data_IF_661625026382
#
_entry.id   IF_661625026382
#
_cell.length_a   1.000
_cell.length_b   1.000
_cell.length_c   1.000
_cell.angle_alpha   90.00
_cell.angle_beta   90.00
_cell.angle_gamma   90.00
#
_symmetry.space_group_name_H-M   'P 1'
#
loop_
_entity.id
_entity.type
_entity.pdbx_description
1 polymer ?
#
# COMPACT_ATOMS: atom_id res chain seq x y z
N UNK A 1 -6.67 -17.92 13.52
CA UNK A 1 -6.26 -17.56 12.06
C UNK A 1 -6.52 -18.51 10.83
N UNK A 2 -7.21 -18.06 9.87
CA UNK A 2 -7.76 -18.51 8.47
C UNK A 2 -6.51 -18.40 7.36
N UNK A 3 -6.03 -19.50 6.92
CA UNK A 3 -4.54 -19.51 6.01
C UNK A 3 -5.19 -19.18 4.93
N UNK A 4 -5.49 -18.67 3.62
CA UNK A 4 -5.48 -19.22 2.31
C UNK A 4 -4.34 -19.35 1.45
N UNK A 5 -3.53 -20.51 1.11
CA UNK A 5 -3.16 -21.15 0.61
C UNK A 5 -2.87 -21.06 -0.92
N UNK A 6 -4.09 -21.71 -1.65
CA UNK A 6 -4.39 -21.78 -3.04
C UNK A 6 -5.64 -21.21 -3.05
N UNK A 7 -5.76 -20.66 -4.10
CA UNK A 7 -7.22 -20.68 -4.71
C UNK A 7 -7.50 -21.25 -6.29
N UNK A 8 -8.82 -21.28 -6.62
CA UNK A 8 -9.24 -22.03 -7.67
C UNK A 8 -10.17 -20.38 -8.73
N UNK A 9 -10.08 -20.60 -10.62
CA UNK A 9 -10.88 -19.52 -11.10
C UNK A 9 -12.21 -20.55 -10.79
N UNK A 10 -12.12 -21.77 -10.50
CA UNK A 10 -14.14 -22.69 -10.17
C UNK A 10 -14.68 -22.02 -8.75
N UNK A 11 -14.31 -21.37 -7.95
CA UNK A 11 -14.59 -21.00 -6.71
C UNK A 11 -14.02 -21.63 -5.78
N UNK A 12 -12.93 -22.90 -5.88
CA UNK A 12 -12.25 -23.56 -4.76
C UNK A 12 -10.91 -23.04 -4.07
N UNK A 13 -11.02 -22.83 -2.82
CA UNK A 13 -10.13 -22.06 -1.78
C UNK A 13 -9.61 -23.55 -1.21
N UNK A 14 -8.03 -23.36 -1.29
CA UNK A 14 -7.38 -24.29 -0.15
C UNK A 14 -7.32 -23.86 1.18
N UNK A 15 -7.84 -23.95 2.31
CA UNK A 15 -8.30 -23.33 3.20
C UNK A 15 -7.63 -23.97 4.79
N UNK A 16 -7.01 -23.98 5.16
CA UNK A 16 -6.40 -24.18 6.12
C UNK A 16 -5.62 -25.85 6.02
N UNK A 17 -5.13 -26.05 4.52
CA UNK A 17 -5.09 -27.67 4.17
C UNK A 17 -6.00 -28.42 3.94
N UNK A 18 -7.56 -27.92 3.69
CA UNK A 18 -8.79 -28.72 3.27
C UNK A 18 -9.61 -27.55 2.53
N UNK A 19 -10.03 -28.84 1.17
CA UNK A 19 -10.53 -27.44 0.04
C UNK A 19 -12.02 -26.93 0.56
N UNK A 20 -12.94 -26.30 0.43
CA UNK A 20 -13.43 -25.18 0.33
C UNK A 20 -14.47 -24.50 -1.14
N UNK A 21 -15.43 -25.48 -1.51
CA UNK A 21 -16.15 -24.34 -2.87
C UNK A 21 -16.85 -22.80 -2.27
N UNK A 22 -17.12 -22.40 -3.28
CA UNK A 22 -17.98 -20.98 -3.12
C UNK A 22 -18.57 -20.75 -4.54
N UNK A 23 -19.39 -19.79 -4.55
CA UNK A 23 -19.97 -19.39 -5.68
C UNK A 23 -19.35 -18.44 -6.71
N UNK A 24 -18.56 -17.33 -5.48
CA UNK A 24 -17.89 -16.31 -5.98
C UNK A 24 -16.68 -16.53 -5.25
N UNK A 25 -15.70 -16.68 -5.68
CA UNK A 25 -14.33 -15.79 -4.57
C UNK A 25 -13.78 -14.55 -5.01
N UNK A 26 -13.43 -13.87 -3.86
CA UNK A 26 -12.89 -12.23 -4.23
C UNK A 26 -11.84 -12.58 -3.52
N UNK A 27 -10.56 -12.41 -4.34
CA UNK A 27 -9.24 -12.01 -3.82
C UNK A 27 -8.58 -10.12 -3.91
N UNK A 28 -9.34 -10.03 -2.50
CA UNK A 28 -8.82 -8.83 -2.00
C UNK A 28 -7.54 -8.49 -1.13
N UNK A 29 -6.61 -9.90 -1.38
CA UNK A 29 -5.09 -9.87 -0.72
C UNK A 29 -4.69 -8.09 -0.93
N UNK A 30 -5.09 -7.05 -1.35
CA UNK A 30 -4.13 -5.93 -1.51
C UNK A 30 -2.67 -6.47 -2.10
N UNK A 31 -1.82 -5.85 -1.36
CA UNK A 31 -0.56 -6.04 -1.76
C UNK A 31 0.29 -7.48 -2.46
N UNK A 32 -0.47 -8.34 -2.13
CA UNK A 32 -0.36 -10.34 -1.64
C UNK A 32 -1.29 -10.72 -2.73
N UNK A 33 -2.38 -9.81 -3.47
CA UNK A 33 -3.23 -10.62 -4.39
C UNK A 33 -2.56 -10.71 -5.83
N UNK A 34 -1.38 -10.49 -6.37
CA UNK A 34 -0.66 -10.99 -7.19
C UNK A 34 -0.08 -12.53 -6.93
N UNK A 35 0.69 -12.49 -5.66
CA UNK A 35 1.75 -13.31 -5.03
C UNK A 35 0.62 -14.79 -5.19
N UNK A 36 -0.57 -14.44 -4.20
CA UNK A 36 -2.00 -15.44 -4.25
C UNK A 36 -2.09 -16.24 -5.30
N UNK A 37 -2.14 -15.34 -6.68
CA UNK A 37 -2.70 -15.91 -8.15
C UNK A 37 -1.35 -16.53 -8.74
N UNK A 38 -0.30 -16.28 -8.29
CA UNK A 38 1.22 -16.65 -8.81
C UNK A 38 1.49 -18.49 -8.05
N UNK A 39 1.10 -18.37 -6.92
CA UNK A 39 1.03 -19.74 -5.64
C UNK A 39 0.11 -20.25 -6.31
N UNK A 40 -0.83 -20.13 -6.99
CA UNK A 40 -1.95 -20.81 -7.77
C UNK A 40 -1.79 -21.46 -8.90
N UNK A 41 -1.11 -20.60 -9.76
CA UNK A 41 -0.66 -20.99 -11.00
C UNK A 41 -1.55 -20.28 -12.04
N UNK A 42 -2.19 -18.75 -11.73
CA UNK A 42 -3.54 -18.42 -12.09
C UNK A 42 -2.97 -17.11 -12.67
N UNK A 43 -3.32 -16.76 -14.00
CA UNK A 43 -2.36 -15.67 -14.71
C UNK A 43 -3.44 -14.86 -15.05
N UNK A 44 -2.81 -13.28 -14.96
CA UNK A 44 -3.49 -11.99 -14.65
C UNK A 44 -2.77 -11.39 -16.01
N UNK A 45 -3.75 -10.47 -16.05
CA UNK A 45 -3.83 -9.22 -17.16
C UNK A 45 -2.81 -7.95 -16.45
N UNK A 46 -3.14 -8.36 -15.17
CA UNK A 46 -2.83 -7.50 -14.17
C UNK A 46 -1.29 -7.65 -13.39
N UNK A 47 -1.01 -6.49 -13.27
CA UNK A 47 0.48 -7.18 -11.97
C UNK A 47 0.36 -5.84 -11.35
N UNK A 48 0.94 -5.93 -10.04
CA UNK A 48 1.23 -5.30 -8.61
C UNK A 48 2.63 -4.62 -9.00
N UNK A 49 2.82 -3.91 -8.96
CA UNK A 49 4.40 -3.16 -8.48
C UNK A 49 3.74 -2.57 -6.77
N UNK A 50 4.86 -3.00 -5.70
CA UNK A 50 5.22 -2.71 -4.29
C UNK A 50 5.96 -1.44 -4.19
N UNK A 51 5.28 -0.09 -3.53
CA UNK A 51 5.61 0.73 -3.09
C UNK A 51 5.74 0.72 -1.50
N UNK A 52 6.67 0.91 -0.99
CA UNK A 52 6.81 0.92 0.49
C UNK A 52 6.78 2.67 0.91
N UNK A 53 6.23 3.18 1.82
CA UNK A 53 6.08 4.17 2.76
C UNK A 53 6.18 4.22 3.82
N UNK A 54 6.89 4.94 4.54
CA UNK A 54 7.41 5.22 5.59
C UNK A 54 6.82 6.54 6.35
N UNK A 55 6.94 6.55 7.82
CA UNK A 55 6.51 7.51 8.48
C UNK A 55 6.97 7.90 9.53
N UNK A 56 7.43 8.42 10.45
CA UNK A 56 8.12 8.87 12.18
C UNK A 56 6.87 9.63 12.83
N UNK A 57 6.38 8.95 14.13
CA UNK A 57 5.83 9.60 14.92
C UNK A 57 6.68 10.59 15.93
N UNK A 58 6.61 11.77 15.75
CA UNK A 58 7.62 12.98 16.15
C UNK A 58 6.58 13.20 17.78
N UNK A 59 8.14 13.83 18.44
CA UNK A 59 7.60 14.71 19.77
C UNK A 59 7.29 16.05 19.13
N UNK A 60 6.56 16.35 18.79
CA UNK A 60 6.19 17.94 18.19
C UNK A 60 4.37 17.98 18.04
N UNK A 61 4.63 19.50 18.78
CA UNK A 61 3.00 20.05 18.83
C UNK A 61 3.12 21.09 18.17
N UNK A 62 2.43 20.68 16.73
CA UNK A 62 1.55 21.04 15.64
C UNK A 62 0.09 21.83 15.99
N UNK A 63 0.21 22.93 15.50
CA UNK A 63 -1.70 23.38 15.77
C UNK A 63 -2.62 23.19 14.28
N UNK A 64 -1.81 22.58 13.03
CA UNK A 64 -2.18 22.78 12.09
C UNK A 64 -1.39 21.47 11.20
N UNK A 65 -2.26 20.75 10.40
CA UNK A 65 -1.66 20.06 9.46
C UNK A 65 -0.77 20.88 8.25
N UNK A 66 0.07 20.15 7.89
CA UNK A 66 1.26 21.00 6.81
C UNK A 66 1.52 20.35 5.73
N UNK A 67 1.83 20.63 4.66
CA UNK A 67 2.22 20.21 3.31
C UNK A 67 3.29 20.44 2.60
N UNK A 68 4.33 19.93 2.99
CA UNK A 68 5.35 20.17 1.95
C UNK A 68 5.51 19.86 0.76
N UNK A 69 5.74 20.79 -0.07
CA UNK A 69 6.23 20.19 -1.68
C UNK A 69 7.75 20.05 -2.17
N UNK A 70 8.11 18.87 -2.13
CA UNK A 70 9.77 18.83 -2.13
C UNK A 70 10.11 19.34 -3.58
N UNK A 71 10.70 19.81 -3.54
CA UNK A 71 11.56 20.74 -4.97
C UNK A 71 12.26 19.65 -5.86
N UNK A 72 13.29 18.69 -4.88
CA UNK A 72 14.33 18.04 -5.41
C UNK A 72 13.71 16.72 -6.06
N UNK A 73 12.63 15.87 -5.85
CA UNK A 73 11.94 15.00 -6.18
C UNK A 73 10.76 14.90 -6.84
N UNK A 74 10.07 16.30 -6.20
CA UNK A 74 8.62 16.61 -6.58
C UNK A 74 7.62 15.75 -5.72
N UNK A 75 8.17 15.58 -4.66
CA UNK A 75 7.10 14.52 -3.58
C UNK A 75 6.16 15.36 -2.28
N UNK A 76 5.25 14.81 -2.15
CA UNK A 76 4.51 15.54 -1.24
C UNK A 76 4.87 14.91 0.16
N UNK A 77 5.31 15.45 1.19
CA UNK A 77 5.75 15.46 2.51
C UNK A 77 4.42 16.02 3.54
N UNK A 78 3.75 15.14 4.25
CA UNK A 78 2.93 15.86 5.09
C UNK A 78 3.24 15.61 6.88
N UNK A 79 3.08 16.88 7.35
CA UNK A 79 3.39 16.88 9.01
C UNK A 79 1.53 16.93 9.68
N UNK A 80 1.33 15.93 10.61
CA UNK A 80 -0.15 15.93 10.67
C UNK A 80 -0.27 15.67 12.33
N UNK A 81 -0.59 16.85 12.65
CA UNK A 81 -1.17 16.13 14.43
C UNK A 81 -1.99 15.42 14.66
N UNK A 82 -1.72 14.52 15.75
CA UNK A 82 -1.39 13.25 16.49
C UNK A 82 -2.51 13.68 17.41
N UNK A 83 -2.30 14.59 17.84
CA UNK A 83 -2.74 14.85 19.61
C UNK A 83 -1.58 14.52 20.48
N UNK A 84 -1.62 15.10 21.64
CA UNK A 84 -0.69 14.61 22.69
C UNK A 84 0.65 15.06 22.52
N UNK A 85 1.12 16.25 22.01
CA UNK A 85 1.99 16.67 21.11
C UNK A 85 2.82 16.19 20.62
N UNK A 86 2.18 15.42 19.75
CA UNK A 86 2.83 14.19 18.57
C UNK A 86 2.24 14.64 17.15
N UNK A 87 3.05 14.57 16.35
CA UNK A 87 3.02 14.41 14.74
C UNK A 87 3.64 13.43 13.79
N UNK A 88 2.30 13.05 13.01
CA UNK A 88 3.03 12.27 12.25
C UNK A 88 3.55 12.90 10.57
N UNK A 89 4.70 12.03 10.56
CA UNK A 89 5.58 12.92 9.43
C UNK A 89 6.07 12.27 8.28
N UNK A 90 5.06 12.25 6.84
CA UNK A 90 5.94 11.26 5.93
C UNK A 90 4.71 11.68 4.82
N UNK A 91 5.48 11.08 3.71
CA UNK A 91 5.72 9.52 3.53
C UNK A 91 6.95 9.88 2.71
N UNK A 92 7.57 8.81 2.86
CA UNK A 92 8.80 8.12 1.57
C UNK A 92 7.91 7.58 0.63
N UNK A 93 8.81 6.71 -0.32
CA UNK A 93 8.45 6.24 -1.52
C UNK A 93 9.51 5.16 -2.24
N UNK A 94 10.05 3.98 -1.78
CA UNK A 94 10.88 3.21 -2.29
C UNK A 94 9.93 1.79 -3.08
N UNK A 95 10.61 1.34 -3.68
CA UNK A 95 10.26 -0.03 -4.49
C UNK A 95 10.98 -0.90 -3.27
N UNK A 96 10.04 -2.04 -3.25
CA UNK A 96 9.76 -2.86 -2.18
C UNK A 96 9.30 -4.51 -2.89
N UNK A 97 10.40 -5.34 -1.73
CA UNK A 97 9.92 -6.74 -2.30
C UNK A 97 9.04 -7.41 -1.08
N UNK A 98 8.26 -8.12 -1.43
CA UNK A 98 7.00 -8.39 -0.21
C UNK A 98 8.08 -9.46 0.76
N UNK A 99 9.19 -10.39 -0.04
CA UNK A 99 10.01 -10.58 0.61
C UNK A 99 10.31 -10.33 2.30
N UNK A 100 11.25 -9.07 1.76
CA UNK A 100 11.97 -8.28 2.81
C UNK A 100 10.72 -7.50 3.82
N UNK A 101 11.14 -7.36 5.14
CA UNK A 101 10.53 -6.57 6.32
C UNK A 101 9.83 -5.20 5.69
N UNK A 102 8.76 -5.53 6.24
CA UNK A 102 8.12 -3.94 5.88
C UNK A 102 8.27 -3.01 6.95
N UNK A 103 9.52 -2.28 7.05
CA UNK A 103 10.05 -1.49 8.00
C UNK A 103 10.87 -0.12 8.03
N UNK A 104 10.45 0.36 8.46
CA UNK A 104 11.43 1.85 8.00
C UNK A 104 12.88 2.00 8.12
N UNK A 105 13.62 2.49 7.04
CA UNK A 105 15.18 1.73 6.84
C UNK A 105 15.77 2.97 7.75
N UNK A 106 16.26 2.95 8.12
CA UNK A 106 17.70 4.82 8.52
C UNK A 106 17.61 5.76 7.52
N UNK A 107 17.98 5.37 6.28
CA UNK A 107 18.34 5.84 4.83
C UNK A 107 16.46 7.00 4.94
N UNK A 108 15.48 6.58 5.21
CA UNK A 108 14.17 6.92 5.03
C UNK A 108 14.02 7.68 6.49
N UNK A 109 14.32 7.38 7.39
CA UNK A 109 14.95 8.16 8.77
C UNK A 109 15.46 9.64 8.40
N UNK A 110 17.02 9.16 8.12
CA UNK A 110 17.76 10.32 7.89
C UNK A 110 17.13 11.34 6.91
N UNK A 111 16.26 11.02 5.23
CA UNK A 111 15.85 11.86 4.68
C UNK A 111 14.16 12.21 5.30
N UNK A 112 13.61 11.97 6.28
CA UNK A 112 12.41 12.70 6.43
C UNK A 112 12.89 13.74 7.46
N UNK A 113 14.00 13.26 8.33
CA UNK A 113 14.70 14.19 9.63
C UNK A 113 15.21 15.88 8.71
N UNK A 114 15.87 15.40 7.37
CA UNK A 114 16.50 16.47 6.55
C UNK A 114 15.62 17.25 6.24
N UNK A 115 14.10 17.02 5.77
CA UNK A 115 13.31 17.26 5.09
C UNK A 115 12.23 18.06 6.52
N UNK A 116 12.31 18.03 7.39
CA UNK A 116 11.68 18.58 8.72
C UNK A 116 12.92 19.84 8.82
N UNK A 117 14.16 19.29 9.17
CA UNK A 117 14.74 20.31 9.56
C UNK A 117 15.02 21.38 8.59
N UNK A 118 15.17 20.73 7.04
CA UNK A 118 15.19 21.97 5.98
C UNK A 118 13.51 23.43 6.37
N UNK A 119 12.41 22.50 6.48
CA UNK A 119 11.41 23.16 6.81
C UNK A 119 10.46 24.22 7.63
N UNK A 120 11.42 23.68 8.95
CA UNK A 120 10.74 24.06 10.39
C UNK A 120 11.69 24.72 10.88
N UNK A 121 11.53 25.51 11.99
CA UNK A 121 12.53 26.33 12.81
C UNK A 121 13.05 25.54 13.93
N UNK A 122 12.14 24.64 14.43
CA UNK A 122 12.64 23.70 15.02
C UNK A 122 12.95 22.70 14.68
N UNK A 123 14.22 22.24 14.84
CA UNK A 123 15.13 21.32 14.37
C UNK A 123 14.59 20.25 15.37
N UNK A 124 14.85 19.15 14.72
CA UNK A 124 15.06 17.39 15.45
C UNK A 124 16.45 16.79 15.07
N UNK A 125 16.43 16.07 16.16
CA UNK A 125 16.99 14.61 15.65
C UNK A 125 16.37 13.08 15.80
N UNK A 126 17.29 12.16 15.68
CA UNK A 126 16.59 10.61 16.18
C UNK A 126 16.13 10.57 17.09
N UNK A 127 16.86 11.42 18.09
CA UNK A 127 16.28 11.21 19.74
C UNK A 127 14.83 11.79 19.98
N UNK A 128 14.05 12.56 19.16
CA UNK A 128 12.75 13.08 18.69
C UNK A 128 11.95 12.00 18.18
N UNK A 129 12.46 10.65 17.92
CA UNK A 129 11.60 10.06 16.96
C UNK A 129 11.03 8.94 17.97
N UNK A 130 9.56 9.01 18.33
CA UNK A 130 9.07 8.10 19.24
C UNK A 130 8.70 6.63 18.37
N UNK A 131 8.31 6.75 17.44
CA UNK A 131 8.17 5.32 16.69
C UNK A 131 8.18 5.47 14.83
N UNK A 132 8.59 4.55 14.54
CA UNK A 132 8.11 4.73 12.95
C UNK A 132 7.19 3.13 12.59
N UNK A 133 6.36 3.80 11.29
CA UNK A 133 5.99 2.64 10.84
C UNK A 133 5.52 2.76 9.22
N UNK A 134 5.49 1.77 8.65
CA UNK A 134 5.77 1.51 7.33
C UNK A 134 4.76 0.44 6.71
N UNK A 135 4.42 0.95 5.23
CA UNK A 135 3.19 0.05 4.65
C UNK A 135 3.65 -0.03 3.00
N UNK A 136 3.15 -0.88 2.65
CA UNK A 136 3.29 -1.24 1.26
C UNK A 136 2.42 -0.50 0.42
N UNK A 137 2.49 -0.28 -0.82
CA UNK A 137 1.16 0.38 -1.64
C UNK A 137 1.37 -0.19 -2.87
N UNK A 138 0.23 -1.29 -3.08
CA UNK A 138 -0.08 -2.12 -4.77
C UNK A 138 -0.25 -0.91 -5.56
N UNK A 139 0.68 -0.79 -6.45
CA UNK A 139 0.23 -0.17 -7.81
C UNK A 139 -0.07 -1.07 -8.69
N UNK A 140 -1.43 -0.99 -9.20
CA UNK A 140 -1.85 -1.81 -10.60
C UNK A 140 -0.98 -1.55 -11.64
N UNK A 141 -0.53 -2.49 -12.15
CA UNK A 141 -0.56 -1.94 -14.16
C UNK A 141 -1.04 -3.33 -15.08
N UNK A 142 -1.26 -2.99 -16.50
CA UNK A 142 -1.79 -4.18 -16.91
C UNK A 142 0.34 -4.48 -17.37
N UNK A 143 0.05 -6.07 -17.55
CA UNK A 143 1.63 -6.49 -17.82
C UNK A 143 2.23 -5.66 -19.26
N UNK A 144 1.08 -5.43 -20.31
CA UNK A 144 1.73 -4.96 -21.64
C UNK A 144 2.29 -3.64 -21.75
N UNK A 145 2.25 -2.79 -20.19
CA UNK A 145 2.57 -1.44 -19.75
C UNK A 145 4.12 -1.32 -19.38
N UNK A 146 4.80 -0.28 -19.82
CA UNK A 146 5.83 0.10 -19.55
C UNK A 146 5.66 0.72 -18.33
N UNK A 147 6.22 1.11 -17.03
CA UNK A 147 5.96 2.07 -16.08
C UNK A 147 7.72 2.70 -16.26
N UNK A 148 7.53 3.92 -16.86
CA UNK A 148 8.57 4.75 -16.52
C UNK A 148 8.82 5.56 -15.18
N UNK A 149 7.56 5.93 -14.57
CA UNK A 149 8.09 6.52 -13.32
C UNK A 149 6.65 6.04 -12.20
N UNK A 150 7.45 5.43 -10.97
CA UNK A 150 6.53 5.18 -10.30
C UNK A 150 5.58 5.64 -9.34
N UNK A 151 6.63 7.03 -9.24
CA UNK A 151 5.27 8.20 -8.35
C UNK A 151 4.49 8.87 -9.44
N UNK A 152 4.25 8.28 -10.53
CA UNK A 152 3.29 9.10 -11.73
C UNK A 152 2.16 7.82 -11.95
N UNK A 153 2.43 6.20 -11.31
CA UNK A 153 1.86 5.68 -11.66
C UNK A 153 -0.04 5.88 -11.09
N UNK A 154 -1.06 5.43 -11.92
CA UNK A 154 -2.04 5.80 -11.04
C UNK A 154 -2.71 4.64 -9.79
N UNK A 155 -2.92 5.43 -8.82
CA UNK A 155 -3.24 4.61 -7.90
C UNK A 155 -4.78 4.47 -7.55
N UNK A 156 -5.26 3.96 -9.16
CA UNK A 156 -7.06 3.75 -9.15
C UNK A 156 -6.71 1.98 -9.03
N UNK A 157 -7.86 1.48 -8.95
CA UNK A 157 -8.15 0.33 -8.87
C UNK A 157 -8.72 -0.91 -9.93
N UNK A 158 -8.20 -1.76 -10.00
CA UNK A 158 -8.65 -2.77 -11.39
C UNK A 158 -9.31 -3.76 -11.05
N UNK A 159 -10.50 -4.25 -11.43
CA UNK A 159 -11.22 -5.50 -11.15
C UNK A 159 -10.81 -6.58 -12.24
N UNK A 160 -10.17 -7.58 -12.28
CA UNK A 160 -10.43 -8.44 -12.96
C UNK A 160 -11.27 -9.75 -13.00
N UNK A 161 -12.22 -10.51 -13.86
CA UNK A 161 -12.89 -11.47 -13.51
C UNK A 161 -12.64 -12.69 -14.17
N UNK A 162 -12.37 -13.90 -13.53
CA UNK A 162 -11.75 -15.09 -14.39
C UNK A 162 -12.78 -16.51 -13.70
N UNK A 163 -13.87 -16.35 -14.35
CA UNK A 163 -14.69 -17.46 -13.99
C UNK A 163 -15.66 -17.08 -12.59
N UNK A 164 -15.37 -17.83 -11.59
CA UNK A 164 -16.08 -17.35 -9.92
C UNK A 164 -15.26 -16.86 -9.82
N UNK A 165 -13.63 -16.55 -10.02
CA UNK A 165 -12.23 -15.58 -9.52
C UNK A 165 -12.75 -14.19 -9.45
N UNK A 166 -12.72 -13.21 -8.38
CA UNK A 166 -13.32 -11.61 -8.82
C UNK A 166 -11.65 -11.53 -8.40
N UNK A 167 -10.91 -10.95 -8.88
CA UNK A 167 -9.68 -9.98 -8.47
C UNK A 167 -9.62 -8.71 -8.47
N UNK A 168 -8.87 -8.09 -7.29
CA UNK A 168 -9.14 -6.86 -7.26
C UNK A 168 -7.97 -6.27 -6.76
N UNK A 169 -7.06 -5.58 -7.80
CA UNK A 169 -6.10 -4.59 -7.42
C UNK A 169 -5.82 -3.26 -7.44
N UNK A 170 -4.91 -2.89 -6.22
CA UNK A 170 -4.99 -1.46 -6.25
C UNK A 170 -5.90 -0.87 -5.30
N UNK A 171 -5.97 0.71 -5.24
CA UNK A 171 -7.37 1.28 -4.63
C UNK A 171 -6.79 2.06 -3.69
N UNK A 172 -7.56 3.16 -3.21
CA UNK A 172 -7.34 3.85 -2.03
C UNK A 172 -8.34 3.67 -0.92
N UNK A 173 -8.03 3.97 0.12
CA UNK A 173 -9.01 4.33 1.68
C UNK A 173 -10.38 4.80 1.06
N UNK A 174 -10.02 5.92 0.65
CA UNK A 174 -11.23 6.75 0.49
C UNK A 174 -11.99 6.40 -0.82
N UNK A 175 -11.75 5.75 -2.06
CA UNK A 175 -12.19 4.77 -3.10
C UNK A 175 -13.08 3.61 -2.51
N UNK A 176 -12.32 2.54 -1.23
CA UNK A 176 -13.17 1.42 -0.78
C UNK A 176 -14.64 0.84 -0.80
N UNK A 177 -15.50 2.18 -0.20
CA UNK A 177 -16.71 2.19 -0.52
C UNK A 177 -17.52 2.05 -1.83
N UNK A 178 -16.65 2.50 -3.32
CA UNK A 178 -17.36 2.56 -4.47
C UNK A 178 -16.89 1.38 -4.82
N UNK A 179 -15.18 0.97 -4.65
CA UNK A 179 -14.94 -0.23 -5.29
C UNK A 179 -15.30 -1.44 -4.70
N UNK A 180 -15.74 -1.41 -3.60
CA UNK A 180 -17.19 -2.38 -2.86
C UNK A 180 -18.18 -2.81 -3.29
N UNK A 181 -18.71 -1.80 -3.95
CA UNK A 181 -19.85 -1.56 -4.99
C UNK A 181 -19.89 -1.75 -5.99
N UNK A 182 -18.72 -1.78 -6.89
CA UNK A 182 -18.35 -2.30 -7.91
C UNK A 182 -18.15 -3.31 -8.24
N UNK A 183 -17.57 -4.42 -6.91
CA UNK A 183 -17.32 -5.56 -6.78
C UNK A 183 -18.58 -6.44 -6.42
N UNK A 184 -19.66 -5.63 -5.69
CA UNK A 184 -20.83 -6.09 -5.17
C UNK A 184 -22.23 -6.54 -6.26
N UNK A 185 -22.01 -5.42 -7.49
CA UNK A 185 -22.60 -5.46 -8.52
C UNK A 185 -21.80 -6.40 -10.02
N UNK A 186 -21.28 -7.52 -9.52
CA UNK A 186 -20.54 -9.01 -10.41
C UNK A 186 -20.97 -10.35 -9.41
N UNK A 187 -21.31 -10.10 -8.65
CA UNK A 187 -21.44 -11.03 -7.50
C UNK A 187 -23.15 -12.01 -7.90
N UNK A 188 -24.25 -10.56 -8.45
CA UNK A 188 -25.18 -10.99 -8.86
C UNK A 188 -25.34 -11.26 -10.79
#
# INVERSE_FOLDING_TARGET
HTVISRIQTSGVLHVNGTLREFDRVINAAGPWASLLLAQSNISSVFELEHVRGSHLILKANLKHALVFQIAADQRIVFAIPIGQGRALFGTTEHAHDLAEPIVCSDQEIDYLLAIYNQYMTQQIDRSDIESTYSGVRPIVRRRSESLSNLSAASRDSEIEVIDQLINVFGGKWTSARRLGSDVASLID
#
